data_IF_223887203196
#
_entry.id   IF_223887203196
#
_cell.length_a   1.000
_cell.length_b   1.000
_cell.length_c   1.000
_cell.angle_alpha   90.00
_cell.angle_beta   90.00
_cell.angle_gamma   90.00
#
_symmetry.space_group_name_H-M   'P 1'
#
loop_
_entity.id
_entity.type
_entity.pdbx_description
1 polymer ?
#
# COMPACT_ATOMS: atom_id res chain seq x y z
N UNK A 1 -9.76 6.00 -7.19
CA UNK A 1 -10.60 4.74 -7.70
C UNK A 1 -10.48 3.70 -6.87
N UNK A 2 -10.80 4.09 -5.29
CA UNK A 2 -10.36 3.70 -4.03
C UNK A 2 -12.52 3.19 -4.08
N UNK A 3 -12.75 1.82 -3.84
CA UNK A 3 -14.05 1.31 -3.60
C UNK A 3 -14.47 1.83 -2.49
N UNK A 4 -13.20 1.77 -1.09
CA UNK A 4 -13.74 1.36 0.57
C UNK A 4 -12.55 2.15 1.06
N UNK A 5 -12.85 3.02 2.23
CA UNK A 5 -11.97 3.56 2.82
C UNK A 5 -12.08 2.77 4.28
N UNK A 6 -11.08 2.58 4.83
CA UNK A 6 -10.92 1.85 6.20
C UNK A 6 -10.36 2.61 7.00
N UNK A 7 -10.44 3.10 8.38
CA UNK A 7 -9.98 3.81 9.10
C UNK A 7 -9.50 3.19 10.37
N UNK A 8 -7.95 2.84 10.30
CA UNK A 8 -7.31 1.64 11.20
C UNK A 8 -7.53 2.51 12.90
N UNK A 9 -7.88 3.77 13.02
CA UNK A 9 -7.89 4.13 14.34
C UNK A 9 -9.51 4.23 15.11
N UNK A 10 -10.30 3.49 14.45
CA UNK A 10 -12.12 2.91 14.62
C UNK A 10 -11.70 1.07 14.47
N UNK A 11 -11.01 0.50 13.57
CA UNK A 11 -11.16 -0.72 13.32
C UNK A 11 -9.99 -1.43 12.81
N UNK A 12 -10.30 -2.59 13.19
CA UNK A 12 -9.33 -3.51 12.54
C UNK A 12 -9.13 -3.98 11.18
N UNK A 13 -8.42 -3.18 10.43
CA UNK A 13 -8.42 -3.05 9.17
C UNK A 13 -8.03 -4.60 8.46
N UNK A 14 -7.61 -5.36 9.35
CA UNK A 14 -7.51 -7.41 8.75
C UNK A 14 -9.06 -8.08 8.43
N UNK A 15 -9.36 -7.64 9.73
CA UNK A 15 -11.11 -8.38 9.83
C UNK A 15 -11.89 -7.56 8.37
N UNK A 16 -11.73 -6.04 8.86
CA UNK A 16 -13.11 -5.49 7.81
C UNK A 16 -12.62 -5.74 6.22
N UNK A 17 -11.21 -5.76 5.86
CA UNK A 17 -11.27 -6.05 4.47
C UNK A 17 -10.84 -7.77 4.27
N UNK A 18 -11.11 -8.67 5.42
CA UNK A 18 -11.65 -10.26 5.22
C UNK A 18 -13.28 -10.04 4.95
N UNK A 19 -13.79 -9.42 5.68
CA UNK A 19 -15.42 -8.76 5.65
C UNK A 19 -15.61 -9.04 4.50
N UNK A 20 -14.87 -7.86 3.57
CA UNK A 20 -15.17 -7.11 2.31
C UNK A 20 -14.79 -8.13 1.17
N UNK A 21 -14.18 -8.99 1.57
CA UNK A 21 -13.34 -9.80 0.30
C UNK A 21 -14.02 -11.51 0.55
N UNK A 22 -14.74 -12.25 0.64
CA UNK A 22 -14.84 -13.15 1.07
C UNK A 22 -14.58 -14.12 -0.33
N UNK A 23 -14.08 -15.23 -0.46
CA UNK A 23 -14.19 -15.83 -1.99
C UNK A 23 -15.02 -17.24 -1.58
N UNK A 24 -16.33 -17.21 -2.48
CA UNK A 24 -17.29 -17.57 -2.18
C UNK A 24 -16.63 -19.36 -2.55
N UNK A 25 -16.78 -20.42 -1.76
CA UNK A 25 -17.24 -21.31 -2.02
C UNK A 25 -14.94 -22.32 -2.00
N UNK A 26 -14.01 -21.39 -1.77
CA UNK A 26 -12.92 -21.71 -1.58
C UNK A 26 -12.57 -21.87 -0.51
N UNK A 27 -12.11 -22.99 0.16
CA UNK A 27 -11.29 -23.31 1.63
C UNK A 27 -9.53 -23.30 1.28
N UNK A 28 -8.83 -22.59 2.62
CA UNK A 28 -7.71 -23.09 2.60
C UNK A 28 -7.23 -24.59 3.15
N UNK A 29 -6.07 -24.41 3.52
CA UNK A 29 -5.43 -26.20 3.47
C UNK A 29 -6.20 -26.50 4.64
N UNK A 30 -6.61 -25.61 5.80
CA UNK A 30 -6.71 -26.20 7.44
C UNK A 30 -8.36 -25.87 7.11
N UNK A 31 -9.00 -25.92 6.17
CA UNK A 31 -10.37 -25.69 5.55
C UNK A 31 -11.39 -24.43 6.22
N UNK A 32 -10.53 -23.16 6.51
CA UNK A 32 -10.57 -22.01 6.54
C UNK A 32 -11.07 -21.30 5.39
N UNK A 33 -12.36 -20.64 5.64
CA UNK A 33 -12.82 -19.86 4.22
C UNK A 33 -12.14 -18.75 3.81
N UNK A 34 -11.44 -18.83 2.45
CA UNK A 34 -10.77 -18.08 1.85
C UNK A 34 -11.11 -16.59 2.12
N UNK A 35 -10.68 -15.50 2.29
CA UNK A 35 -10.74 -14.49 2.26
C UNK A 35 -9.62 -13.10 2.46
N UNK A 36 -9.79 -12.33 2.00
CA UNK A 36 -8.61 -10.99 1.39
C UNK A 36 -8.28 -10.91 0.20
N UNK A 37 -6.94 -10.13 -0.15
CA UNK A 37 -6.58 -9.35 -1.19
C UNK A 37 -5.78 -10.03 -1.76
N UNK A 38 -5.97 -10.11 -3.28
CA UNK A 38 -4.96 -10.72 -4.26
C UNK A 38 -3.60 -9.77 -4.23
N UNK A 39 -3.17 -8.51 -3.64
CA UNK A 39 -2.24 -7.64 -3.52
C UNK A 39 -2.58 -6.51 -2.16
N UNK A 40 -1.59 -6.40 -1.57
CA UNK A 40 -1.84 -5.75 -0.61
C UNK A 40 -0.30 -4.73 -0.68
N UNK A 41 0.00 -3.32 -0.34
CA UNK A 41 0.54 -2.65 -0.35
C UNK A 41 0.72 -1.83 0.72
N UNK A 42 1.98 -1.79 1.49
CA UNK A 42 2.61 -1.38 2.56
C UNK A 42 3.20 0.11 1.82
N UNK A 43 2.77 1.33 2.03
CA UNK A 43 3.16 2.74 1.13
C UNK A 43 4.08 3.24 2.47
N UNK A 44 3.89 2.99 3.81
CA UNK A 44 4.24 3.50 4.99
C UNK A 44 5.83 3.37 5.47
N UNK A 45 6.00 2.07 5.65
CA UNK A 45 7.12 1.43 6.08
C UNK A 45 6.91 1.09 7.70
N UNK A 46 6.10 1.51 8.42
CA UNK A 46 6.02 1.21 9.86
C UNK A 46 5.91 -0.48 10.51
N UNK A 47 6.05 -0.75 11.47
CA UNK A 47 6.10 -1.88 11.93
C UNK A 47 5.14 -2.98 11.71
N UNK A 48 4.01 -2.10 11.88
CA UNK A 48 2.52 -2.31 12.04
C UNK A 48 2.04 -2.76 10.93
N UNK A 49 1.97 -2.09 10.08
CA UNK A 49 1.32 -2.05 8.58
C UNK A 49 2.12 -3.15 7.28
N UNK A 50 3.48 -3.01 8.02
CA UNK A 50 4.62 -3.73 7.26
C UNK A 50 4.04 -5.25 7.62
N UNK A 51 3.31 -5.46 8.87
CA UNK A 51 3.04 -6.89 9.20
C UNK A 51 1.60 -6.94 8.74
N UNK A 52 0.91 -6.26 9.04
CA UNK A 52 -1.02 -6.39 8.12
C UNK A 52 -0.60 -6.40 6.80
N UNK A 53 0.01 -6.05 6.19
CA UNK A 53 -0.23 -6.41 4.77
C UNK A 53 -0.20 -7.68 4.35
N UNK A 54 0.95 -8.67 5.24
CA UNK A 54 0.91 -9.86 4.96
C UNK A 54 -0.16 -10.62 5.94
N UNK A 55 -1.32 -10.25 6.55
CA UNK A 55 -2.38 -10.91 6.67
C UNK A 55 -3.13 -10.61 5.80
N UNK A 56 -3.49 -9.30 5.22
CA UNK A 56 -4.28 -8.82 4.49
C UNK A 56 -4.80 -10.10 3.25
N UNK A 57 -3.42 -10.24 3.01
CA UNK A 57 -3.50 -10.84 1.35
C UNK A 57 -4.22 -12.53 1.43
N UNK A 58 -5.01 -12.91 1.09
CA UNK A 58 -5.79 -14.05 0.95
C UNK A 58 -5.08 -15.36 1.18
N UNK A 59 -5.43 -16.76 1.50
CA UNK A 59 -4.93 -17.69 1.11
C UNK A 59 -4.99 -18.32 -0.87
N UNK A 60 -4.14 -19.24 -0.37
CA UNK A 60 -4.26 -19.82 -1.73
C UNK A 60 -4.80 -21.23 -1.26
N UNK A 61 -5.84 -22.23 -2.43
CA UNK A 61 -6.39 -22.85 -2.42
C UNK A 61 -5.66 -24.01 -2.72
N UNK A 62 -5.07 -24.97 -1.66
CA UNK A 62 -3.81 -25.95 -2.07
C UNK A 62 -4.51 -26.84 -3.14
N UNK A 63 -3.17 -26.56 -4.08
CA UNK A 63 -3.30 -27.57 -5.55
C UNK A 63 -4.30 -26.71 -6.82
N UNK A 64 -4.71 -26.09 -6.44
CA UNK A 64 -5.62 -24.86 -7.03
C UNK A 64 -4.82 -23.72 -7.44
N UNK A 65 -4.56 -22.84 -6.46
CA UNK A 65 -4.80 -21.24 -6.24
C UNK A 65 -3.35 -21.05 -5.24
N UNK A 66 -2.59 -20.25 -5.90
CA UNK A 66 -1.28 -19.28 -5.02
C UNK A 66 -2.11 -18.62 -3.80
N UNK A 67 -1.68 -18.29 -2.98
CA UNK A 67 -2.37 -17.03 -2.11
C UNK A 67 -1.73 -15.51 -2.79
N UNK A 68 -2.56 -14.36 -1.94
CA UNK A 68 -2.10 -13.25 -2.51
C UNK A 68 -0.57 -12.73 -2.11
N UNK A 69 -0.14 -11.58 -3.11
CA UNK A 69 1.12 -10.80 -2.44
C UNK A 69 1.12 -9.81 -1.61
N UNK A 70 1.64 -9.73 -0.61
CA UNK A 70 1.88 -8.93 0.50
C UNK A 70 3.50 -7.75 -0.79
N UNK A 71 3.19 -6.75 -0.46
CA UNK A 71 3.73 -5.56 -1.25
C UNK A 71 4.42 -4.31 -0.61
N UNK A 72 6.09 -4.68 -0.18
CA UNK A 72 6.74 -3.57 0.71
C UNK A 72 7.08 -2.49 -0.04
N UNK A 73 6.77 -1.20 -0.24
CA UNK A 73 7.58 -0.42 -1.21
C UNK A 73 7.52 1.35 -0.30
N UNK A 74 7.10 1.35 1.46
CA UNK A 74 7.03 2.42 2.47
C UNK A 74 8.48 1.11 2.96
N UNK A 75 9.16 2.70 3.25
CA UNK A 75 10.89 2.18 3.15
C UNK A 75 10.77 1.99 5.46
N UNK A 76 11.11 0.89 5.09
CA UNK A 76 11.40 0.22 6.60
C UNK A 76 12.22 1.02 7.13
N UNK A 77 12.12 1.32 8.76
CA UNK A 77 12.54 2.10 9.59
C UNK A 77 13.08 0.86 10.76
N UNK A 78 12.35 -0.44 11.00
CA UNK A 78 12.81 -1.36 11.97
C UNK A 78 12.72 -2.65 11.07
N UNK A 79 13.26 -3.59 11.51
CA UNK A 79 12.72 -4.98 11.29
C UNK A 79 11.28 -5.19 11.79
N UNK A 80 10.71 -6.91 11.39
CA UNK A 80 9.61 -7.42 11.32
C UNK A 80 9.52 -8.26 11.99
N UNK A 81 9.00 -9.51 12.45
CA UNK A 81 8.59 -10.99 11.97
C UNK A 81 7.66 -11.04 11.64
N UNK A 82 7.73 -11.85 10.48
CA UNK A 82 6.28 -12.43 10.13
C UNK A 82 6.46 -14.19 10.54
N UNK A 83 5.00 -14.50 10.49
CA UNK A 83 4.29 -16.11 10.95
C UNK A 83 4.79 -16.68 9.59
N UNK A 84 6.05 -17.13 9.89
CA UNK A 84 6.51 -18.17 8.51
C UNK A 84 5.08 -19.23 7.96
N UNK A 85 4.87 -19.90 8.98
CA UNK A 85 3.68 -20.41 9.60
C UNK A 85 2.49 -20.02 8.32
N UNK A 86 1.79 -18.81 8.53
CA UNK A 86 0.78 -18.38 8.17
C UNK A 86 1.29 -18.18 6.54
N UNK A 87 2.56 -17.69 6.48
CA UNK A 87 2.38 -17.39 4.59
C UNK A 87 3.20 -18.91 4.33
N UNK A 88 3.41 -19.84 4.53
CA UNK A 88 3.74 -21.35 4.33
C UNK A 88 2.55 -21.86 3.61
N UNK A 89 1.15 -22.16 4.81
CA UNK A 89 0.11 -22.80 4.55
C UNK A 89 -0.70 -22.32 3.97
N UNK A 90 -0.22 -20.95 3.63
CA UNK A 90 -1.66 -19.90 2.87
C UNK A 90 -0.67 -20.24 1.35
N UNK A 91 0.37 -20.45 0.50
CA UNK A 91 1.09 -20.25 0.02
C UNK A 91 1.29 -18.46 -0.35
N UNK A 92 1.61 -17.87 0.50
CA UNK A 92 1.50 -16.42 -0.05
C UNK A 92 2.46 -15.89 -0.28
N UNK A 93 3.05 -14.79 -0.97
CA UNK A 93 4.14 -14.35 -1.08
C UNK A 93 4.33 -12.86 -0.14
N UNK A 94 5.85 -12.51 0.07
CA UNK A 94 5.97 -11.03 0.89
C UNK A 94 7.09 -10.50 -0.13
N UNK A 95 7.05 -9.33 -0.82
CA UNK A 95 8.22 -9.29 -2.02
C UNK A 95 8.12 -7.30 -1.95
N UNK A 96 9.18 -7.42 -1.65
CA UNK A 96 10.09 -5.43 -1.42
C UNK A 96 9.94 -5.09 -2.71
N UNK A 97 9.72 -3.57 -2.97
CA UNK A 97 9.72 -2.44 -4.26
C UNK A 97 11.06 -1.47 -4.03
N UNK A 98 11.66 -1.12 -4.27
CA UNK A 98 12.43 -0.22 -3.80
C UNK A 98 12.05 0.87 -5.13
N UNK A 99 11.55 2.21 -4.85
CA UNK A 99 11.20 2.78 -6.24
C UNK A 99 10.51 2.17 -6.84
N UNK A 100 9.53 1.83 -6.22
CA UNK A 100 8.29 0.79 -7.38
C UNK A 100 8.91 -0.31 -7.99
N UNK A 101 10.07 -0.40 -8.18
CA UNK A 101 11.21 -1.28 -9.14
C UNK A 101 10.81 -0.69 -10.40
N UNK A 102 11.25 0.63 -10.47
CA UNK A 102 11.76 1.07 -12.17
C UNK A 102 12.51 1.34 -11.70
N UNK A 103 12.80 1.78 -13.45
CA UNK A 103 14.24 1.93 -14.20
C UNK A 103 14.05 3.06 -14.54
N UNK A 104 14.78 4.15 -13.53
CA UNK A 104 14.24 5.54 -14.10
C UNK A 104 14.43 6.50 -15.34
N UNK A 105 15.36 6.11 -15.64
CA UNK A 105 15.61 5.97 -17.46
C UNK A 105 14.78 6.02 -18.31
N UNK A 106 13.95 4.92 -18.13
CA UNK A 106 12.45 4.62 -18.98
C UNK A 106 11.16 4.61 -18.57
N UNK A 107 11.37 5.01 -17.02
CA UNK A 107 10.03 4.95 -16.40
C UNK A 107 9.83 6.53 -15.79
N UNK A 108 10.38 7.21 -15.81
CA UNK A 108 10.35 8.74 -15.21
C UNK A 108 9.40 9.95 -17.19
N UNK A 109 10.38 9.30 -18.46
CA UNK A 109 9.53 9.53 -19.46
C UNK A 109 8.47 9.21 -19.88
N UNK A 110 8.10 8.30 -19.09
CA UNK A 110 6.54 7.36 -19.64
C UNK A 110 5.87 7.68 -18.48
N UNK A 111 6.18 8.23 -17.08
CA UNK A 111 4.92 9.17 -16.36
C UNK A 111 4.75 10.49 -16.58
N UNK A 112 5.83 11.39 -17.52
CA UNK A 112 5.47 12.75 -18.05
C UNK A 112 4.87 12.39 -19.11
N UNK A 113 4.91 11.58 -19.88
CA UNK A 113 3.77 11.12 -21.30
C UNK A 113 2.42 11.14 -20.60
N UNK A 114 2.55 10.09 -19.89
CA UNK A 114 1.36 10.03 -18.68
C UNK A 114 0.14 11.04 -18.57
N UNK A 115 1.39 11.73 -17.60
CA UNK A 115 0.35 13.02 -17.16
C UNK A 115 0.19 13.96 -18.10
N UNK A 116 0.96 14.22 -19.14
CA UNK A 116 0.81 15.24 -20.39
C UNK A 116 -0.58 14.29 -21.30
N UNK A 117 -0.66 13.31 -21.40
CA UNK A 117 -2.09 13.04 -21.82
C UNK A 117 -3.41 12.63 -20.96
N UNK A 118 -3.24 12.73 -19.84
CA UNK A 118 -4.19 13.04 -18.57
C UNK A 118 -4.37 11.61 -18.83
N UNK A 119 -3.41 10.24 -18.48
CA UNK A 119 -4.20 8.69 -18.06
C UNK A 119 -3.42 9.09 -16.36
N UNK A 120 -2.40 10.22 -15.84
CA UNK A 120 -1.95 10.23 -15.27
C UNK A 120 -2.13 11.52 -14.36
N UNK A 121 -2.97 12.01 -13.64
CA UNK A 121 -3.40 12.95 -13.06
C UNK A 121 -2.28 13.53 -11.89
N UNK A 122 -1.09 13.56 -11.76
CA UNK A 122 -0.14 14.06 -11.37
C UNK A 122 -1.08 15.65 -10.18
N UNK A 123 -1.57 16.31 -10.66
CA UNK A 123 -1.93 17.49 -10.21
C UNK A 123 -3.12 17.42 -9.23
N UNK A 124 -3.51 16.26 -8.95
CA UNK A 124 -4.63 16.33 -8.42
C UNK A 124 -3.78 15.74 -6.77
N UNK A 125 -3.20 15.29 -7.01
CA UNK A 125 -1.90 14.94 -5.90
C UNK A 125 -1.35 15.91 -4.73
N UNK A 126 -1.42 17.38 -5.59
CA UNK A 126 -1.02 18.82 -5.26
C UNK A 126 -1.71 19.27 -4.64
N UNK A 127 -2.28 18.76 -2.86
CA UNK A 127 -3.27 19.61 -2.08
C UNK A 127 -2.42 21.08 -1.43
N UNK A 128 -1.26 20.98 -1.37
CA UNK A 128 -1.07 22.70 -0.90
C UNK A 128 -0.10 22.93 -1.69
N UNK A 129 0.28 24.44 -1.35
CA UNK A 129 0.97 24.83 -2.17
C UNK A 129 1.90 26.47 -1.04
N UNK A 130 2.69 26.69 -0.94
CA UNK A 130 3.58 27.41 -0.30
C UNK A 130 4.80 28.38 -1.06
N UNK A 131 4.39 29.66 -0.77
CA UNK A 131 6.14 30.53 -1.10
C UNK A 131 7.07 29.98 -0.58
N UNK A 132 8.34 29.85 -1.44
CA UNK A 132 9.47 29.36 -0.82
C UNK A 132 9.99 30.08 1.12
N UNK A 133 9.35 31.47 0.84
CA UNK A 133 9.59 32.27 2.18
C UNK A 133 9.04 31.50 3.48
N UNK A 134 7.70 30.85 3.12
CA UNK A 134 6.79 29.81 4.19
C UNK A 134 7.17 28.52 4.06
N UNK A 135 8.61 28.23 3.49
CA UNK A 135 9.26 26.88 4.33
C UNK A 135 8.75 25.90 5.51
N UNK A 136 9.08 27.36 6.40
CA UNK A 136 8.74 26.39 7.79
C UNK A 136 7.58 26.19 8.04
N UNK A 137 7.24 27.22 7.68
CA UNK A 137 5.40 26.83 7.74
C UNK A 137 5.15 25.23 6.94
N UNK A 138 5.58 25.10 6.05
CA UNK A 138 5.07 23.85 4.99
C UNK A 138 5.70 22.73 6.17
N UNK A 139 7.31 22.68 6.39
CA UNK A 139 7.73 21.02 7.59
C UNK A 139 6.70 21.36 8.26
N UNK A 140 6.32 22.64 9.15
CA UNK A 140 5.35 22.01 10.00
C UNK A 140 3.98 21.85 9.76
N UNK A 141 3.27 22.19 8.85
CA UNK A 141 2.23 21.30 8.40
C UNK A 141 2.28 19.86 7.95
N UNK A 142 3.38 19.49 7.34
CA UNK A 142 4.17 18.42 7.14
C UNK A 142 4.26 17.40 8.75
N UNK A 143 4.88 17.86 9.22
CA UNK A 143 4.97 17.02 10.38
C UNK A 143 3.99 16.87 11.34
N UNK A 144 3.15 17.35 11.39
CA UNK A 144 1.83 17.36 12.14
C UNK A 144 0.72 16.42 11.55
N UNK A 145 1.24 16.29 10.02
CA UNK A 145 0.02 15.55 9.16
C UNK A 145 -1.26 16.35 8.85
N UNK A 146 -1.47 17.61 8.84
CA UNK A 146 -2.19 18.35 8.07
C UNK A 146 -2.06 18.22 6.87
N UNK A 147 -1.28 17.64 6.07
CA UNK A 147 -1.25 17.34 4.64
C UNK A 147 -1.19 16.29 4.32
N UNK A 148 -2.95 16.48 3.27
CA UNK A 148 -2.79 15.00 2.81
C UNK A 148 -3.14 15.16 1.24
N UNK A 149 -1.79 14.37 0.98
CA UNK A 149 -1.21 14.12 -0.57
C UNK A 149 0.19 15.10 -0.32
N UNK A 150 0.48 16.43 -1.44
CA UNK A 150 1.56 16.43 -1.50
C UNK A 150 1.64 17.84 -1.56
N UNK A 151 2.75 18.75 -0.73
CA UNK A 151 2.85 20.15 -0.65
C UNK A 151 3.81 20.07 -1.68
N UNK A 152 3.94 21.57 -2.51
CA UNK A 152 5.19 21.99 -3.26
C UNK A 152 5.75 23.18 -2.79
N UNK A 153 6.58 23.80 -2.95
CA UNK A 153 7.00 24.92 -3.33
C UNK A 153 7.22 25.71 -3.82
N UNK A 154 6.49 26.78 -4.48
CA UNK A 154 6.43 27.96 -5.40
C UNK A 154 7.24 28.81 -5.62
N UNK A 155 8.36 29.23 -6.39
CA UNK A 155 9.20 30.04 -6.36
C UNK A 155 8.11 31.45 -7.56
N UNK A 156 8.59 32.27 -7.21
CA UNK A 156 7.81 33.76 -8.08
C UNK A 156 9.22 34.03 -9.31
#
# INVERSE_FOLDING_TARGET
GATHGLNATELDVVEATKALTPVDGQFDILRQPVAGVDYAFDCIGHASTMKQVSELVRSGEFGQSKGGTAVLVGVPQTPIELDSRHMFMGERSYICSLGGSCEPSEDLPRFIEWHRNGTLDLDALVTQRYAIDDIGRAVEDLESGRVAGRSILVFD
#
